data_IF_315576467928
#
_entry.id   IF_315576467928
#
_cell.length_a   1.000
_cell.length_b   1.000
_cell.length_c   1.000
_cell.angle_alpha   90.00
_cell.angle_beta   90.00
_cell.angle_gamma   90.00
#
_symmetry.space_group_name_H-M   'P 1'
#
loop_
_entity.id
_entity.type
_entity.pdbx_description
1 polymer ?
#
# COMPACT_ATOMS: atom_id res chain seq x y z
N UNK A 1 -27.40 20.16 -2.84
CA UNK A 1 -27.87 19.06 -3.82
C UNK A 1 -27.57 19.35 -5.59
N UNK A 2 -28.79 19.99 -6.04
CA UNK A 2 -29.09 20.53 -7.61
C UNK A 2 -27.77 21.15 -8.11
N UNK A 3 -27.41 22.18 -7.05
CA UNK A 3 -26.24 22.91 -8.23
C UNK A 3 -24.83 22.05 -8.14
N UNK A 4 -24.81 21.76 -7.37
CA UNK A 4 -23.45 20.59 -7.82
C UNK A 4 -23.98 19.67 -8.80
N UNK A 5 -24.66 18.89 -8.64
CA UNK A 5 -24.69 18.17 -9.52
C UNK A 5 -25.01 18.93 -11.39
N UNK A 6 -25.82 19.85 -11.16
CA UNK A 6 -26.04 21.01 -12.08
C UNK A 6 -24.57 21.40 -12.63
N UNK A 7 -23.42 22.20 -11.78
CA UNK A 7 -22.29 22.28 -12.66
C UNK A 7 -21.30 20.89 -12.67
N UNK A 8 -21.62 19.79 -12.30
CA UNK A 8 -21.13 18.37 -12.55
C UNK A 8 -21.15 17.86 -14.10
N UNK A 9 -22.99 17.74 -14.51
CA UNK A 9 -23.01 17.97 -15.99
C UNK A 9 -22.42 18.72 -16.70
N UNK A 10 -22.30 20.28 -16.33
CA UNK A 10 -21.86 21.06 -17.12
C UNK A 10 -20.53 20.85 -17.12
N UNK A 11 -19.53 20.60 -17.00
CA UNK A 11 -18.33 20.35 -16.96
C UNK A 11 -18.06 18.86 -17.46
N UNK A 12 -18.83 17.45 -17.01
CA UNK A 12 -18.67 16.47 -18.09
C UNK A 12 -19.01 16.49 -19.45
N UNK A 13 -20.30 17.30 -19.77
CA UNK A 13 -20.56 17.75 -21.50
C UNK A 13 -19.17 18.68 -22.10
N UNK A 14 -18.65 19.57 -21.41
CA UNK A 14 -17.41 20.16 -22.00
C UNK A 14 -16.36 19.45 -21.61
N UNK A 15 -16.11 18.25 -21.28
CA UNK A 15 -14.91 17.04 -21.52
C UNK A 15 -15.17 16.36 -22.41
N UNK A 16 -16.44 15.90 -22.15
CA UNK A 16 -17.05 14.46 -23.59
C UNK A 16 -16.78 15.72 -25.07
N UNK A 17 -17.65 16.71 -25.02
CA UNK A 17 -17.21 17.55 -26.23
C UNK A 17 -15.66 17.91 -27.09
N UNK A 18 -15.01 17.81 -25.81
CA UNK A 18 -13.28 17.97 -25.77
C UNK A 18 -12.86 16.78 -26.39
N UNK A 19 -13.05 15.69 -25.63
CA UNK A 19 -12.69 14.73 -25.90
C UNK A 19 -12.78 14.16 -27.32
N UNK A 20 -14.32 14.05 -27.74
CA UNK A 20 -14.36 13.74 -29.18
C UNK A 20 -13.89 14.81 -29.97
N UNK A 21 -13.56 16.16 -29.99
CA UNK A 21 -13.44 16.84 -30.79
C UNK A 21 -11.88 16.39 -31.38
N UNK A 22 -11.22 15.91 -30.54
CA UNK A 22 -9.78 15.46 -30.39
C UNK A 22 -9.59 14.05 -30.29
N UNK A 23 -10.68 13.06 -30.17
CA UNK A 23 -10.20 12.02 -30.18
C UNK A 23 -9.34 10.71 -29.43
N UNK A 24 -9.51 11.66 -27.66
CA UNK A 24 -9.36 11.08 -27.14
C UNK A 24 -9.84 10.27 -25.83
N UNK A 25 -9.58 9.23 -26.06
CA UNK A 25 -9.75 8.25 -25.12
C UNK A 25 -9.99 8.73 -23.37
N UNK A 26 -10.69 8.45 -22.35
CA UNK A 26 -10.29 8.90 -21.11
C UNK A 26 -9.77 7.56 -20.43
N UNK A 27 -8.62 7.76 -19.78
CA UNK A 27 -8.07 6.06 -19.10
C UNK A 27 -7.97 7.09 -17.72
N UNK A 28 -7.71 5.78 -17.03
CA UNK A 28 -7.21 5.80 -16.07
C UNK A 28 -5.93 6.72 -15.57
N UNK A 29 -5.14 7.32 -15.31
CA UNK A 29 -3.99 7.73 -14.73
C UNK A 29 -3.29 6.83 -13.54
N UNK A 30 -2.52 5.64 -14.42
CA UNK A 30 -1.86 4.97 -13.37
C UNK A 30 -0.32 5.49 -13.11
N UNK A 31 0.21 5.84 -12.16
CA UNK A 31 1.59 6.52 -11.26
C UNK A 31 1.82 5.31 -11.19
N UNK A 32 3.48 4.84 -11.56
CA UNK A 32 3.81 4.17 -10.15
C UNK A 32 4.45 4.56 -9.14
N UNK A 33 4.95 4.07 -7.83
CA UNK A 33 5.01 4.42 -6.38
C UNK A 33 6.30 4.75 -6.96
N UNK A 34 7.19 4.25 -7.57
CA UNK A 34 8.95 5.16 -7.49
C UNK A 34 8.60 6.60 -8.12
N UNK A 35 7.39 7.22 -9.31
CA UNK A 35 7.66 8.25 -9.57
C UNK A 35 6.99 9.43 -8.29
N UNK A 36 6.62 9.35 -7.70
CA UNK A 36 5.97 9.81 -6.04
C UNK A 36 7.11 10.08 -5.52
N UNK A 37 8.12 9.16 -4.90
CA UNK A 37 9.63 9.65 -5.06
C UNK A 37 10.95 10.02 -5.18
N UNK A 38 10.72 10.01 -6.41
CA UNK A 38 11.12 10.69 -7.68
C UNK A 38 10.82 12.21 -7.73
N UNK A 39 9.61 12.64 -7.36
CA UNK A 39 8.96 14.28 -7.79
C UNK A 39 9.15 14.88 -5.92
N UNK A 40 9.98 14.39 -4.64
CA UNK A 40 10.60 14.43 -3.57
C UNK A 40 12.06 14.86 -3.49
N UNK A 41 12.72 14.18 -4.74
CA UNK A 41 14.03 13.93 -4.49
C UNK A 41 14.30 15.48 -4.63
N UNK A 42 15.42 16.44 -4.31
CA UNK A 42 15.88 17.38 -4.73
C UNK A 42 16.83 17.17 -5.87
N UNK A 43 16.89 18.24 -6.68
CA UNK A 43 17.67 18.19 -7.45
C UNK A 43 19.48 18.13 -7.39
N UNK A 44 20.20 17.27 -7.33
CA UNK A 44 21.80 16.49 -7.28
C UNK A 44 21.86 15.09 -6.87
N UNK A 45 20.90 14.41 -6.08
CA UNK A 45 21.61 13.25 -5.70
C UNK A 45 20.71 11.96 -6.95
N UNK A 46 22.30 11.54 -7.56
CA UNK A 46 22.66 10.37 -8.25
C UNK A 46 22.51 9.39 -7.76
N UNK A 47 21.29 8.37 -7.78
CA UNK A 47 21.40 6.92 -6.84
C UNK A 47 21.40 6.22 -8.09
N UNK A 48 22.22 5.43 -8.06
CA UNK A 48 22.94 4.31 -9.02
C UNK A 48 21.92 3.11 -8.99
N UNK A 49 21.04 2.78 -9.93
CA UNK A 49 20.78 1.51 -10.24
C UNK A 49 21.82 0.61 -9.53
N UNK A 50 21.77 -0.09 -8.39
CA UNK A 50 21.67 -1.34 -8.43
C UNK A 50 20.16 -2.48 -8.08
N UNK A 51 20.24 -3.14 -9.08
CA UNK A 51 19.52 -4.67 -9.03
C UNK A 51 20.82 -5.42 -8.22
N UNK A 52 20.25 -5.97 -7.12
CA UNK A 52 21.00 -6.49 -6.14
C UNK A 52 20.02 -8.04 -5.46
N UNK A 53 20.15 -9.17 -6.31
CA UNK A 53 19.79 -10.54 -5.47
C UNK A 53 20.53 -11.07 -3.60
N UNK A 54 19.19 -11.29 -3.37
CA UNK A 54 19.60 -12.29 -2.15
C UNK A 54 19.79 -11.69 -0.81
N UNK A 55 19.22 -11.82 0.33
CA UNK A 55 19.64 -13.41 0.79
C UNK A 55 18.39 -13.20 1.86
N UNK A 56 17.75 -14.70 1.62
CA UNK A 56 16.68 -14.99 2.63
C UNK A 56 17.02 -15.26 3.41
N UNK A 57 17.33 -15.25 4.87
CA UNK A 57 17.74 -15.44 6.30
C UNK A 57 15.85 -15.95 6.95
N UNK A 58 15.83 -16.89 6.49
CA UNK A 58 14.55 -17.72 7.22
C UNK A 58 15.14 -18.42 8.74
N UNK A 59 15.01 -17.22 9.61
CA UNK A 59 14.61 -17.94 10.80
C UNK A 59 13.25 -18.30 11.39
N UNK A 60 13.67 -19.59 11.88
CA UNK A 60 12.21 -20.23 12.40
C UNK A 60 11.09 -19.15 12.93
N UNK A 61 9.91 -19.10 12.31
CA UNK A 61 8.68 -18.30 12.79
C UNK A 61 8.16 -19.00 14.25
N UNK A 62 8.18 -17.77 15.18
CA UNK A 62 7.32 -18.20 16.23
C UNK A 62 5.84 -18.40 15.70
N UNK A 63 5.60 -19.93 15.96
CA UNK A 63 3.95 -20.46 15.43
C UNK A 63 3.03 -19.72 16.71
N UNK A 64 2.22 -18.16 16.11
CA UNK A 64 0.73 -17.50 16.80
C UNK A 64 0.74 -19.04 16.74
N UNK A 65 -0.37 -19.67 17.35
CA UNK A 65 -1.46 -20.52 17.76
C UNK A 65 -2.82 -19.57 17.82
N UNK A 66 -2.97 -19.25 16.43
CA UNK A 66 -4.18 -18.53 16.07
C UNK A 66 -5.50 -19.44 16.77
N UNK A 67 -5.60 -20.90 16.83
CA UNK A 67 -6.66 -21.57 16.88
C UNK A 67 -7.30 -21.68 18.44
N UNK A 68 -6.29 -21.10 19.41
CA UNK A 68 -6.68 -20.03 20.63
C UNK A 68 -7.32 -18.88 21.02
N UNK A 69 -7.52 -17.90 20.37
CA UNK A 69 -7.37 -16.64 20.41
C UNK A 69 -9.25 -16.78 19.90
N UNK A 70 -9.64 -15.59 20.82
CA UNK A 70 -10.52 -14.77 20.26
C UNK A 70 -10.83 -13.97 19.07
N UNK A 71 -11.83 -14.03 17.99
CA UNK A 71 -11.55 -13.14 16.80
C UNK A 71 -11.60 -11.72 17.41
N UNK A 72 -11.81 -11.57 18.72
CA UNK A 72 -11.28 -9.64 18.62
C UNK A 72 -10.42 -9.70 19.47
N UNK A 73 -9.55 -10.34 19.87
CA UNK A 73 -8.28 -11.00 20.65
C UNK A 73 -6.91 -10.71 19.00
N UNK A 74 -7.55 -11.32 18.32
CA UNK A 74 -6.76 -11.38 17.27
C UNK A 74 -7.00 -9.98 16.22
N UNK A 75 -7.98 -9.24 16.14
CA UNK A 75 -8.22 -8.56 15.51
C UNK A 75 -6.61 -7.27 16.01
N UNK A 76 -7.19 -7.12 17.11
CA UNK A 76 -6.49 -6.24 18.46
C UNK A 76 -4.96 -6.76 18.63
N UNK A 77 -4.39 -7.88 18.25
CA UNK A 77 -3.02 -8.26 18.24
C UNK A 77 -2.52 -7.93 16.47
N UNK A 78 -3.33 -7.96 15.61
CA UNK A 78 -2.95 -7.51 14.21
C UNK A 78 -2.76 -6.03 14.20
N UNK A 79 -3.96 -5.23 15.08
CA UNK A 79 -3.58 -3.44 14.98
C UNK A 79 -2.18 -3.42 15.41
N UNK A 80 -1.82 -3.85 16.35
CA UNK A 80 -0.89 -3.60 17.55
C UNK A 80 0.65 -4.26 16.86
N UNK A 81 0.41 -5.21 15.53
CA UNK A 81 1.74 -5.70 14.80
C UNK A 81 1.74 -4.76 13.59
N UNK A 82 0.85 -4.62 13.23
CA UNK A 82 0.62 -3.43 11.84
C UNK A 82 1.01 -2.09 12.27
N UNK A 83 1.02 -1.38 13.60
CA UNK A 83 1.84 -0.10 14.43
C UNK A 83 2.80 -0.65 14.48
N UNK A 84 3.04 -1.29 14.85
CA UNK A 84 4.83 -1.60 15.35
C UNK A 84 5.62 -1.99 13.76
N UNK A 85 4.70 -2.43 13.02
CA UNK A 85 5.79 -2.58 11.53
C UNK A 85 5.60 -1.20 10.97
N UNK A 86 4.68 -0.72 10.87
CA UNK A 86 4.90 1.43 10.66
C UNK A 86 5.43 1.86 11.54
N UNK A 87 5.91 1.73 12.83
CA UNK A 87 6.91 2.40 13.10
C UNK A 87 8.46 1.91 12.93
N UNK A 88 8.50 0.69 13.05
CA UNK A 88 9.61 0.05 12.47
C UNK A 88 10.29 0.77 11.25
N UNK A 89 9.30 0.70 10.00
CA UNK A 89 9.33 1.58 8.72
C UNK A 89 10.08 2.90 9.01
N UNK A 90 9.35 3.90 9.82
CA UNK A 90 9.60 5.33 10.09
C UNK A 90 10.86 5.40 10.90
N UNK A 91 11.86 4.21 11.25
CA UNK A 91 12.49 4.85 11.99
C UNK A 91 13.86 4.31 11.01
N UNK A 92 13.48 3.32 9.97
CA UNK A 92 14.26 3.38 8.87
C UNK A 92 15.07 2.08 9.42
N UNK A 93 14.27 0.72 9.90
CA UNK A 93 14.55 -0.36 10.51
C UNK A 93 13.70 -1.20 9.71
N UNK A 94 14.20 -1.48 8.39
CA UNK A 94 14.03 -2.18 7.32
C UNK A 94 13.71 -3.90 7.43
N UNK A 95 14.58 -4.33 7.90
CA UNK A 95 14.73 -5.16 8.66
C UNK A 95 13.53 -5.96 9.43
N UNK A 96 13.53 -5.48 10.26
CA UNK A 96 12.46 -5.73 11.80
C UNK A 96 10.78 -5.19 11.28
N UNK A 97 10.82 -4.65 10.49
CA UNK A 97 9.63 -4.43 9.56
C UNK A 97 9.17 -5.20 8.57
N UNK A 98 10.08 -5.68 7.81
CA UNK A 98 10.34 -6.72 6.51
C UNK A 98 9.84 -8.12 8.00
N UNK A 99 10.12 -8.53 8.98
CA UNK A 99 9.99 -9.07 9.84
C UNK A 99 8.42 -9.30 10.10
N UNK A 100 8.01 -7.95 10.95
CA UNK A 100 6.57 -7.85 11.52
C UNK A 100 5.45 -8.17 10.20
N UNK A 101 6.21 -7.53 8.89
CA UNK A 101 4.98 -7.97 7.93
C UNK A 101 4.89 -9.35 7.88
N UNK A 102 5.74 -10.50 7.52
CA UNK A 102 5.69 -11.31 7.22
C UNK A 102 4.61 -12.21 8.21
N UNK A 103 5.24 -12.39 9.35
CA UNK A 103 3.74 -12.12 11.08
C UNK A 103 2.65 -11.82 10.70
N UNK A 104 2.38 -10.69 10.50
CA UNK A 104 1.55 -9.84 9.82
C UNK A 104 0.30 -10.57 8.86
N UNK A 105 1.16 -11.35 8.11
CA UNK A 105 0.73 -12.00 6.75
C UNK A 105 -0.08 -13.08 6.99
N UNK A 106 0.81 -14.06 7.79
CA UNK A 106 0.45 -15.21 8.34
C UNK A 106 -0.56 -14.86 9.40
N UNK A 107 -0.45 -14.23 10.38
CA UNK A 107 -1.77 -14.18 11.22
C UNK A 107 -3.04 -14.11 10.39
N UNK A 108 -2.93 -12.95 9.29
CA UNK A 108 -4.21 -12.75 8.56
C UNK A 108 -4.60 -13.89 7.74
N UNK A 109 -3.51 -14.52 7.26
CA UNK A 109 -3.87 -16.15 6.43
C UNK A 109 -4.79 -16.88 7.20
N UNK A 110 -4.17 -17.14 8.39
CA UNK A 110 -4.60 -18.00 9.60
C UNK A 110 -6.51 -17.61 10.03
N UNK A 111 -6.33 -16.01 9.78
CA UNK A 111 -7.80 -15.57 10.16
C UNK A 111 -8.68 -15.48 9.15
N UNK A 112 -7.83 -15.56 8.25
CA UNK A 112 -8.96 -15.82 7.02
C UNK A 112 -9.07 -17.70 7.05
N UNK A 113 -8.79 -18.32 6.80
CA UNK A 113 -8.71 -20.15 7.29
C UNK A 113 -9.49 -20.24 8.30
N UNK A 114 -10.34 -19.50 9.40
CA UNK A 114 -10.86 -19.71 10.16
C UNK A 114 -12.17 -19.21 10.17
N UNK A 115 -12.34 -18.42 9.44
CA UNK A 115 -13.71 -17.16 8.74
C UNK A 115 -14.64 -18.34 8.28
#
# INVERSE_FOLDING_TARGET
MRKAIDETERRRAKQTAHNEEHGITPTTVTRSVADILEAAQAPGKKSSRRRGSERKVAESGAEYDVSTMNKQDLLGAISKLEDAMFEAAQNLEFEEAARLRDQLHQMKEKQLALG
#
